data_IF_672672672908
#
_entry.id   IF_672672672908
#
_cell.length_a   1.000
_cell.length_b   1.000
_cell.length_c   1.000
_cell.angle_alpha   90.00
_cell.angle_beta   90.00
_cell.angle_gamma   90.00
#
_symmetry.space_group_name_H-M   'P 1'
#
loop_
_entity.id
_entity.type
_entity.pdbx_description
1 polymer ?
#
# COMPACT_ATOMS: atom_id res chain seq x y z
N UNK A 1 -59.43 26.14 33.04
CA UNK A 1 -58.75 24.87 32.49
C UNK A 1 -57.40 25.34 31.68
N UNK A 2 -56.43 26.15 32.21
CA UNK A 2 -54.98 26.46 31.85
C UNK A 2 -54.15 25.80 32.53
N UNK A 3 -54.30 25.13 33.64
CA UNK A 3 -53.53 24.79 34.43
C UNK A 3 -52.97 23.38 33.99
N UNK A 4 -53.65 22.45 32.76
CA UNK A 4 -53.66 20.85 32.23
C UNK A 4 -52.33 21.53 31.12
N UNK A 5 -52.42 22.18 30.78
CA UNK A 5 -51.06 22.65 29.23
C UNK A 5 -49.60 23.30 30.08
N UNK A 6 -49.75 23.67 30.89
CA UNK A 6 -48.40 24.08 31.50
C UNK A 6 -47.94 22.91 31.86
N UNK A 7 -48.01 21.55 32.40
CA UNK A 7 -47.50 20.64 33.10
C UNK A 7 -46.47 19.55 31.77
N UNK A 8 -47.45 19.46 30.40
CA UNK A 8 -47.11 19.24 29.54
C UNK A 8 -46.06 19.91 28.40
N UNK A 9 -46.32 21.11 28.85
CA UNK A 9 -45.26 21.98 27.92
C UNK A 9 -43.53 22.01 28.68
N UNK A 10 -43.81 21.70 30.10
CA UNK A 10 -42.39 20.95 30.67
C UNK A 10 -41.98 19.77 30.89
N UNK A 11 -42.77 18.76 30.01
CA UNK A 11 -42.01 17.31 30.14
C UNK A 11 -41.47 17.52 28.54
N UNK A 12 -41.75 18.30 27.85
CA UNK A 12 -41.32 18.54 26.26
C UNK A 12 -39.70 19.07 26.07
N UNK A 13 -39.57 20.14 27.24
CA UNK A 13 -38.23 20.58 27.20
C UNK A 13 -37.51 19.79 28.14
N UNK A 14 -37.57 18.45 29.00
CA UNK A 14 -36.55 17.28 29.37
C UNK A 14 -35.52 16.92 28.50
N UNK A 15 -35.74 16.74 27.22
CA UNK A 15 -35.19 15.76 26.82
C UNK A 15 -34.29 16.18 26.04
N UNK A 16 -33.37 17.11 25.91
CA UNK A 16 -32.12 17.44 25.38
C UNK A 16 -31.06 15.99 25.56
N UNK A 17 -30.92 15.19 24.54
CA UNK A 17 -29.76 14.17 24.68
C UNK A 17 -28.99 15.00 24.18
N UNK A 18 -27.73 15.19 24.96
CA UNK A 18 -26.10 15.74 24.39
C UNK A 18 -25.65 14.86 24.15
N UNK A 19 -25.58 14.40 22.54
CA UNK A 19 -24.61 13.78 21.90
C UNK A 19 -23.15 14.33 21.74
N UNK A 20 -22.56 12.98 22.60
CA UNK A 20 -20.95 13.39 21.99
C UNK A 20 -20.76 13.32 20.97
N UNK A 21 -20.25 14.05 20.00
CA UNK A 21 -19.78 14.77 18.79
C UNK A 21 -18.65 14.89 18.77
N UNK A 22 -17.05 14.52 18.04
CA UNK A 22 -16.19 14.90 17.91
C UNK A 22 -16.17 15.30 16.39
N UNK A 23 -15.60 16.64 15.98
CA UNK A 23 -15.12 16.90 15.06
C UNK A 23 -13.31 16.46 14.25
N UNK A 24 -13.39 15.95 13.11
CA UNK A 24 -12.04 15.54 12.85
C UNK A 24 -12.09 16.34 11.74
N UNK A 25 -10.56 17.56 11.34
CA UNK A 25 -10.78 18.29 10.20
C UNK A 25 -9.57 17.83 9.10
N UNK A 26 -9.72 17.59 8.35
CA UNK A 26 -8.55 17.31 7.15
C UNK A 26 -8.53 17.96 5.93
N UNK A 27 -7.16 18.80 6.54
CA UNK A 27 -7.23 19.82 5.05
C UNK A 27 -5.74 19.33 4.48
N UNK A 28 -4.95 19.76 3.22
CA UNK A 28 -3.81 19.68 2.88
C UNK A 28 -3.06 20.57 3.44
N UNK A 29 -1.82 19.92 3.48
CA UNK A 29 -0.69 20.56 4.17
C UNK A 29 -0.37 21.85 3.18
N UNK A 30 -0.21 20.91 1.75
CA UNK A 30 0.49 22.60 0.92
C UNK A 30 -0.63 23.84 0.78
N UNK A 31 -1.88 23.76 0.45
CA UNK A 31 -2.77 25.15 0.60
C UNK A 31 -3.76 25.05 1.34
N UNK A 32 -3.85 24.34 1.99
CA UNK A 32 -4.82 24.23 3.12
C UNK A 32 -6.17 24.26 3.01
N UNK A 33 -5.91 23.76 1.87
CA UNK A 33 -7.14 23.64 1.18
C UNK A 33 -8.46 22.01 1.49
N UNK A 34 -9.89 22.18 1.73
CA UNK A 34 -10.47 20.93 2.50
C UNK A 34 -9.81 19.53 2.08
N UNK A 35 -10.19 18.40 2.44
CA UNK A 35 -9.99 17.23 1.36
C UNK A 35 -11.18 16.52 1.55
N UNK A 36 -12.05 16.83 0.59
CA UNK A 36 -13.41 15.81 0.19
C UNK A 36 -13.16 14.94 0.12
N UNK A 37 -14.10 13.39 0.46
CA UNK A 37 -13.86 12.38 0.38
C UNK A 37 -12.98 11.31 1.03
N UNK A 38 -11.66 12.37 1.70
CA UNK A 38 -10.67 11.51 2.35
C UNK A 38 -11.20 10.42 3.45
N UNK A 39 -10.60 8.80 3.47
CA UNK A 39 -10.89 7.89 4.03
C UNK A 39 -10.15 8.42 5.55
N UNK A 40 -11.22 7.92 6.40
CA UNK A 40 -10.85 8.13 8.01
C UNK A 40 -11.33 7.05 8.65
N UNK A 41 -10.62 6.03 8.91
CA UNK A 41 -10.59 5.02 9.28
C UNK A 41 -10.85 5.33 10.89
N UNK A 42 -11.60 4.58 11.95
CA UNK A 42 -11.85 4.87 13.39
C UNK A 42 -11.88 4.01 14.15
N UNK A 43 -10.61 3.41 14.70
CA UNK A 43 -10.74 2.21 15.48
C UNK A 43 -9.97 2.40 17.10
N UNK A 44 -11.10 1.61 17.62
CA UNK A 44 -10.92 1.60 18.98
C UNK A 44 -10.17 0.49 19.45
N UNK A 45 -9.33 1.02 20.27
CA UNK A 45 -8.31 0.01 20.87
C UNK A 45 -8.27 -0.69 21.86
N UNK A 46 -9.91 -0.57 22.43
CA UNK A 46 -9.95 -2.02 23.53
C UNK A 46 -11.19 -3.14 23.04
N UNK A 47 -12.12 -1.80 22.04
CA UNK A 47 -13.04 -2.77 21.70
C UNK A 47 -12.69 -3.50 20.49
N UNK A 48 -11.81 -3.11 19.56
CA UNK A 48 -11.22 -3.08 18.39
C UNK A 48 -12.46 -3.05 17.31
N UNK A 49 -13.34 -2.25 17.40
CA UNK A 49 -14.34 -1.64 16.66
C UNK A 49 -14.09 -0.64 15.56
N UNK A 50 -14.21 -0.74 14.44
CA UNK A 50 -13.38 -0.19 13.24
C UNK A 50 -15.08 0.67 12.89
N UNK A 51 -14.68 2.11 12.34
CA UNK A 51 -15.32 2.43 11.46
C UNK A 51 -14.96 2.95 10.86
N UNK A 52 -15.46 3.34 9.43
CA UNK A 52 -14.73 4.65 8.19
C UNK A 52 -15.65 5.52 8.22
N UNK A 53 -15.55 6.37 7.90
CA UNK A 53 -15.92 7.88 7.78
C UNK A 53 -15.41 8.45 6.43
N UNK A 54 -15.97 9.13 5.61
CA UNK A 54 -15.64 10.20 4.71
C UNK A 54 -16.22 11.53 5.31
N UNK A 55 -14.34 12.52 4.20
CA UNK A 55 -14.76 13.77 5.11
C UNK A 55 -16.00 14.05 3.87
N UNK A 56 -16.59 15.62 4.25
CA UNK A 56 -17.32 16.01 3.45
C UNK A 56 -16.70 16.80 2.71
N UNK A 57 -16.88 18.29 1.62
CA UNK A 57 -16.69 18.92 1.07
C UNK A 57 -16.29 19.79 1.33
N UNK A 58 -16.67 20.19 3.10
CA UNK A 58 -15.71 20.98 3.60
C UNK A 58 -14.32 20.78 4.84
N UNK A 59 -13.86 19.36 3.94
CA UNK A 59 -13.07 18.29 5.06
C UNK A 59 -13.21 18.16 6.51
N UNK A 60 -14.47 18.35 7.25
CA UNK A 60 -15.31 18.04 8.33
C UNK A 60 -15.68 16.85 8.15
N UNK A 61 -14.88 15.99 9.35
CA UNK A 61 -15.81 14.49 9.70
C UNK A 61 -16.29 14.96 11.23
N UNK A 62 -17.64 14.20 11.39
CA UNK A 62 -18.22 14.22 12.54
C UNK A 62 -17.88 12.54 13.17
N UNK A 63 -17.22 12.39 14.08
CA UNK A 63 -17.15 11.01 14.16
C UNK A 63 -17.75 10.93 15.82
N UNK A 64 -18.84 9.99 15.91
CA UNK A 64 -19.57 9.68 17.24
C UNK A 64 -19.24 8.93 18.01
N UNK A 65 -19.11 9.31 19.22
CA UNK A 65 -18.92 8.90 20.50
C UNK A 65 -19.20 7.95 21.06
N UNK A 66 -20.57 7.89 20.78
CA UNK A 66 -21.43 6.11 21.58
C UNK A 66 -20.78 5.27 20.72
N UNK A 67 -20.14 4.73 19.16
CA UNK A 67 -19.98 3.78 18.58
C UNK A 67 -18.06 3.47 19.02
N UNK A 68 -17.76 4.69 20.62
CA UNK A 68 -16.12 4.52 20.74
C UNK A 68 -16.30 4.81 22.64
N UNK A 69 -17.32 3.76 23.12
CA UNK A 69 -17.17 3.82 24.43
C UNK A 69 -15.92 4.07 25.77
N UNK A 70 -14.57 3.89 24.81
CA UNK A 70 -13.52 4.33 25.96
C UNK A 70 -12.57 4.62 25.23
N UNK A 71 -12.91 5.95 24.63
CA UNK A 71 -11.98 7.04 24.78
C UNK A 71 -10.73 6.80 24.36
N UNK A 72 -10.12 6.23 23.86
CA UNK A 72 -8.87 5.81 23.26
C UNK A 72 -9.17 5.32 22.03
N UNK A 73 -8.60 6.59 20.51
CA UNK A 73 -9.31 6.15 19.52
C UNK A 73 -7.82 6.27 18.59
N UNK A 74 -7.74 4.93 18.10
CA UNK A 74 -6.81 5.34 16.82
C UNK A 74 -7.36 5.90 15.55
N UNK A 75 -6.91 6.58 14.93
CA UNK A 75 -7.46 7.48 13.81
C UNK A 75 -6.65 7.33 12.67
N UNK A 76 -7.02 6.61 11.53
CA UNK A 76 -5.96 6.34 10.46
C UNK A 76 -6.38 7.08 8.66
N UNK A 77 -5.69 8.39 8.71
CA UNK A 77 -6.15 9.20 7.78
C UNK A 77 -5.40 8.68 6.39
N UNK A 78 -6.43 8.30 5.38
CA UNK A 78 -5.71 7.59 3.91
C UNK A 78 -6.88 9.15 3.09
N UNK A 79 -5.65 9.49 2.22
CA UNK A 79 -5.84 9.94 0.57
C UNK A 79 -5.13 9.50 -0.69
N UNK A 80 -5.68 9.28 -1.68
CA UNK A 80 -4.68 9.17 -2.69
C UNK A 80 -3.40 9.67 -2.80
N UNK A 81 -2.16 9.70 -3.07
CA UNK A 81 -1.43 10.42 -3.41
C UNK A 81 -0.43 11.41 -2.10
N UNK A 82 -1.48 10.60 -0.98
CA UNK A 82 -0.48 11.70 0.47
C UNK A 82 -0.59 10.09 1.18
N UNK A 83 0.74 10.90 2.10
CA UNK A 83 1.03 9.87 2.92
C UNK A 83 -0.24 10.45 4.22
N UNK A 84 -0.05 8.18 5.23
CA UNK A 84 -0.88 7.73 5.33
C UNK A 84 -0.78 8.34 6.75
N UNK A 85 -1.63 8.81 7.58
CA UNK A 85 -1.54 9.61 9.18
C UNK A 85 -1.85 8.59 9.93
N UNK A 86 -1.33 8.23 11.18
CA UNK A 86 -1.80 7.07 11.84
C UNK A 86 -1.93 8.09 13.31
N UNK A 87 -2.65 8.43 14.68
CA UNK A 87 -2.40 8.87 15.81
C UNK A 87 -3.73 8.62 16.35
N UNK A 88 -3.49 8.70 17.94
CA UNK A 88 -4.28 7.90 18.57
C UNK A 88 -4.99 9.11 19.71
N UNK A 89 -5.84 9.79 19.14
CA UNK A 89 -7.06 10.48 19.87
C UNK A 89 -7.28 9.76 21.19
N UNK A 90 -6.87 10.84 22.28
CA UNK A 90 -7.41 10.46 23.66
C UNK A 90 -8.81 11.58 24.30
N UNK A 91 -10.10 10.64 24.58
CA UNK A 91 -10.81 12.11 24.93
C UNK A 91 -11.74 12.65 23.54
N UNK A 92 -12.67 13.53 23.76
CA UNK A 92 -13.54 14.46 23.29
C UNK A 92 -12.50 15.75 22.84
N UNK A 93 -11.94 15.55 21.54
CA UNK A 93 -11.24 16.91 21.29
C UNK A 93 -11.30 17.18 19.75
N UNK A 94 -11.69 18.03 19.08
CA UNK A 94 -11.29 18.51 17.70
C UNK A 94 -10.28 18.72 17.36
N UNK A 95 -9.54 18.05 16.58
CA UNK A 95 -8.13 17.81 16.01
C UNK A 95 -8.59 18.14 14.44
N UNK A 96 -7.59 18.79 13.55
CA UNK A 96 -7.00 19.14 12.10
C UNK A 96 -5.80 18.50 12.05
N UNK A 97 -6.37 17.41 10.71
CA UNK A 97 -4.86 16.73 9.87
C UNK A 97 -4.12 17.75 9.16
N UNK A 98 -3.13 17.85 8.52
CA UNK A 98 -2.51 17.86 7.33
C UNK A 98 -1.61 16.61 6.57
N UNK A 99 -2.41 16.54 5.44
CA UNK A 99 -1.92 15.56 5.13
C UNK A 99 -1.06 15.79 3.49
N UNK A 100 0.38 15.27 3.89
CA UNK A 100 1.38 15.61 3.00
C UNK A 100 1.09 14.99 1.75
N UNK A 101 1.77 15.52 0.48
CA UNK A 101 1.59 14.69 -0.56
C UNK A 101 3.03 13.98 -0.16
N UNK A 102 2.66 12.66 -0.73
CA UNK A 102 3.61 11.44 -0.82
C UNK A 102 3.56 11.08 -2.32
N UNK A 103 4.92 11.08 -3.00
CA UNK A 103 4.70 10.54 -4.07
C UNK A 103 4.72 8.86 -4.24
N UNK A 104 3.64 8.32 -3.89
CA UNK A 104 3.38 6.59 -3.95
C UNK A 104 4.33 5.66 -5.15
N UNK A 105 5.34 5.22 -4.90
CA UNK A 105 6.17 4.43 -5.72
C UNK A 105 5.26 2.97 -5.17
N UNK A 106 4.85 2.90 -6.25
CA UNK A 106 3.70 1.47 -6.13
C UNK A 106 5.18 0.14 -5.80
N UNK A 107 4.91 -0.77 -5.15
CA UNK A 107 5.87 -1.78 -5.03
C UNK A 107 5.71 -2.78 -5.74
N UNK A 108 6.75 -3.24 -6.44
CA UNK A 108 6.94 -4.08 -7.61
C UNK A 108 6.01 -5.71 -7.27
N UNK A 109 5.59 -6.25 -7.81
CA UNK A 109 4.42 -7.48 -7.28
C UNK A 109 4.40 -8.53 -8.29
N UNK A 110 5.07 -9.40 -7.65
CA UNK A 110 5.27 -10.66 -8.36
C UNK A 110 3.94 -11.59 -8.52
N UNK A 111 3.51 -11.62 -9.93
CA UNK A 111 2.52 -12.41 -9.63
C UNK A 111 3.40 -14.01 -9.99
N UNK A 112 3.14 -14.77 -9.04
CA UNK A 112 3.44 -16.61 -9.60
C UNK A 112 2.31 -16.91 -9.29
N UNK A 113 2.11 -17.77 -10.23
CA UNK A 113 0.93 -18.62 -10.34
C UNK A 113 0.00 -19.46 -9.12
N UNK A 114 0.64 -18.67 -7.97
CA UNK A 114 -0.21 -18.88 -6.58
C UNK A 114 -0.75 -17.96 -6.23
N UNK A 115 -2.12 -18.37 -5.93
CA UNK A 115 -3.46 -18.29 -5.91
C UNK A 115 -3.96 -16.96 -4.70
N UNK A 116 -2.11 -16.24 -4.25
CA UNK A 116 -2.65 -15.30 -3.60
C UNK A 116 -0.73 -13.97 -3.85
N UNK A 117 -1.07 -12.72 -4.14
CA UNK A 117 0.27 -12.12 -4.65
C UNK A 117 0.86 -12.08 -3.11
N UNK A 118 2.02 -13.01 -3.05
CA UNK A 118 2.97 -12.79 -2.33
C UNK A 118 3.66 -11.46 -2.40
N UNK A 119 4.07 -10.64 -1.39
CA UNK A 119 5.71 -9.81 -1.47
C UNK A 119 6.85 -10.91 -1.88
N UNK A 120 8.16 -10.54 -2.68
CA UNK A 120 8.59 -11.51 -3.36
C UNK A 120 9.69 -12.07 -1.58
N UNK A 121 10.11 -10.84 -0.75
CA UNK A 121 10.28 -11.16 0.96
C UNK A 121 9.77 -12.95 1.19
N UNK A 122 8.60 -13.26 0.40
CA UNK A 122 8.19 -14.66 1.30
C UNK A 122 7.88 -15.87 0.43
N UNK A 123 8.96 -16.04 -0.84
CA UNK A 123 8.84 -16.74 -1.15
C UNK A 123 10.14 -17.83 -0.60
N UNK A 124 9.87 -18.67 -0.58
CA UNK A 124 10.45 -20.40 -0.25
C UNK A 124 11.74 -20.06 -1.28
N UNK A 125 11.39 -19.81 -2.32
CA UNK A 125 12.48 -19.91 -3.11
C UNK A 125 13.12 -18.62 -3.03
N UNK A 126 14.66 -18.11 -3.44
CA UNK A 126 15.35 -16.88 -3.86
C UNK A 126 14.92 -15.90 -5.00
N UNK A 127 13.81 -15.41 -5.42
CA UNK A 127 13.55 -14.13 -6.39
C UNK A 127 14.04 -12.58 -6.28
N UNK A 128 14.67 -12.50 -7.75
CA UNK A 128 15.80 -11.81 -7.86
C UNK A 128 15.05 -11.08 -9.12
N UNK A 129 14.16 -9.78 -8.73
CA UNK A 129 13.95 -8.98 -9.60
C UNK A 129 15.05 -7.80 -10.10
N UNK A 130 14.82 -7.63 -11.75
CA UNK A 130 15.93 -6.81 -12.01
C UNK A 130 14.65 -5.31 -13.07
N UNK A 131 14.80 -4.41 -12.61
CA UNK A 131 13.76 -3.41 -13.00
C UNK A 131 14.41 -2.67 -14.15
N UNK A 132 13.40 -1.95 -14.81
CA UNK A 132 13.84 -1.42 -16.40
C UNK A 132 14.66 -0.21 -15.91
N UNK A 133 14.39 0.34 -14.85
CA UNK A 133 15.55 1.48 -14.36
C UNK A 133 16.70 1.09 -14.06
N UNK A 134 17.25 -0.07 -13.25
CA UNK A 134 18.07 -0.90 -13.12
C UNK A 134 19.47 -1.37 -14.12
N UNK A 135 18.33 -1.66 -15.13
CA UNK A 135 18.50 -1.73 -16.14
C UNK A 135 19.13 -0.53 -17.22
N UNK A 136 18.49 0.42 -17.21
CA UNK A 136 19.25 1.62 -17.85
C UNK A 136 20.18 2.35 -17.21
N UNK A 137 20.24 2.32 -15.69
CA UNK A 137 21.32 2.71 -15.06
C UNK A 137 22.75 1.72 -15.43
N UNK A 138 22.38 0.63 -15.88
CA UNK A 138 23.75 -0.44 -15.73
C UNK A 138 24.04 0.04 -17.28
N UNK A 139 23.68 0.45 -18.35
CA UNK A 139 23.69 1.15 -19.69
C UNK A 139 23.56 -0.40 -20.51
N UNK A 140 22.77 -1.23 -20.05
CA UNK A 140 22.86 -2.73 -20.25
C UNK A 140 22.22 -2.62 -21.82
N UNK A 141 22.66 -3.60 -22.97
CA UNK A 141 21.92 -3.50 -24.35
C UNK A 141 21.68 -4.79 -24.67
N UNK A 142 21.84 -5.86 -24.00
CA UNK A 142 21.68 -7.26 -23.98
C UNK A 142 21.29 -8.35 -22.45
N UNK A 143 20.99 -9.61 -22.48
CA UNK A 143 20.73 -10.08 -21.29
C UNK A 143 21.99 -10.12 -20.75
N UNK A 144 22.99 -10.66 -21.43
CA UNK A 144 24.31 -11.04 -21.08
C UNK A 144 24.85 -9.97 -20.46
N UNK A 145 24.61 -8.54 -20.68
CA UNK A 145 25.64 -7.00 -19.65
C UNK A 145 24.18 -7.47 -18.54
N UNK A 146 23.13 -7.69 -18.50
CA UNK A 146 21.75 -7.48 -17.45
C UNK A 146 22.78 -8.43 -16.27
N UNK A 147 22.81 -9.66 -17.02
CA UNK A 147 23.09 -10.61 -15.70
C UNK A 147 24.73 -11.02 -15.50
N UNK A 148 25.54 -10.40 -16.29
CA UNK A 148 27.12 -10.55 -15.75
C UNK A 148 26.87 -9.67 -15.01
N UNK A 149 26.37 -8.51 -14.15
CA UNK A 149 26.65 -7.69 -13.28
C UNK A 149 25.57 -8.51 -11.90
N UNK A 150 24.88 -9.79 -11.99
CA UNK A 150 24.64 -10.47 -11.69
C UNK A 150 25.19 -11.43 -10.02
N UNK A 151 24.80 -11.43 -8.93
CA UNK A 151 25.94 -12.27 -8.42
C UNK A 151 25.06 -13.64 -8.16
N UNK A 152 26.58 -14.59 -8.30
CA UNK A 152 26.17 -16.22 -8.53
C UNK A 152 25.45 -16.64 -10.15
N UNK A 153 26.10 -15.43 -11.03
CA UNK A 153 25.59 -15.91 -12.72
C UNK A 153 27.31 -15.59 -12.97
N UNK A 154 27.29 -16.67 -14.04
CA UNK A 154 28.65 -16.64 -14.91
C UNK A 154 28.09 -16.86 -16.42
N UNK A 155 28.86 -16.06 -16.85
CA UNK A 155 28.92 -16.62 -18.27
C UNK A 155 30.07 -16.42 -18.91
N UNK A 156 30.02 -17.52 -19.74
CA UNK A 156 30.44 -18.15 -20.60
C UNK A 156 31.09 -18.26 -22.34
N UNK A 157 31.99 -17.66 -23.01
CA UNK A 157 31.32 -17.57 -24.09
C UNK A 157 32.45 -18.63 -24.88
N UNK A 158 31.78 -19.39 -25.74
CA UNK A 158 32.58 -20.29 -26.76
C UNK A 158 32.35 -20.01 -27.95
N UNK A 159 33.63 -19.74 -28.61
CA UNK A 159 33.79 -19.55 -30.19
C UNK A 159 33.40 -20.05 -31.06
N UNK A 160 32.64 -21.54 -30.81
CA UNK A 160 32.07 -22.82 -31.52
C UNK A 160 30.58 -23.04 -31.17
N UNK A 161 30.27 -22.67 -30.01
CA UNK A 161 28.83 -22.92 -29.31
C UNK A 161 28.13 -22.05 -28.98
N UNK A 162 28.58 -21.02 -28.55
CA UNK A 162 27.81 -19.56 -28.63
C UNK A 162 27.97 -19.17 -26.90
N UNK A 163 27.15 -18.37 -26.34
CA UNK A 163 26.96 -17.88 -25.11
C UNK A 163 26.00 -19.44 -24.62
N UNK A 164 26.82 -19.32 -22.78
CA UNK A 164 26.56 -20.19 -22.05
C UNK A 164 26.50 -19.78 -20.82
N UNK A 165 25.68 -20.26 -19.96
CA UNK A 165 25.22 -19.17 -18.30
C UNK A 165 25.44 -20.44 -17.38
N UNK A 166 26.04 -20.05 -16.91
CA UNK A 166 25.79 -21.04 -15.49
C UNK A 166 25.11 -20.02 -14.15
N UNK A 167 24.25 -20.86 -13.26
CA UNK A 167 23.63 -20.05 -12.29
C UNK A 167 23.87 -20.97 -10.65
N UNK A 168 25.16 -20.75 -9.98
CA UNK A 168 25.12 -21.35 -8.71
C UNK A 168 26.11 -22.78 -8.92
N UNK A 169 26.40 -22.78 -10.42
CA UNK A 169 27.45 -23.61 -10.66
C UNK A 169 26.53 -25.05 -11.64
N UNK A 170 24.92 -24.45 -11.59
CA UNK A 170 23.95 -25.69 -12.64
C UNK A 170 24.18 -24.49 -14.16
N UNK A 171 24.21 -25.28 -15.05
CA UNK A 171 24.51 -24.92 -16.32
C UNK A 171 23.53 -25.27 -17.19
N UNK A 172 23.33 -24.96 -18.32
CA UNK A 172 23.12 -25.92 -20.05
C UNK A 172 21.26 -26.33 -19.69
N UNK A 173 20.43 -27.54 -19.74
CA UNK A 173 19.49 -28.03 -19.95
C UNK A 173 18.60 -27.61 -18.64
N UNK A 174 19.78 -27.37 -17.35
CA UNK A 174 18.99 -27.27 -16.09
C UNK A 174 18.60 -25.61 -15.74
N UNK A 175 19.23 -24.92 -16.67
CA UNK A 175 18.65 -23.48 -16.34
C UNK A 175 17.97 -23.14 -17.50
N UNK A 176 16.47 -22.76 -17.22
CA UNK A 176 15.60 -22.42 -18.52
C UNK A 176 15.08 -20.26 -18.66
N UNK A 177 15.41 -20.41 -19.78
CA UNK A 177 15.12 -18.83 -19.90
C UNK A 177 13.91 -18.70 -20.51
N UNK A 178 13.29 -17.77 -20.00
CA UNK A 178 11.57 -18.15 -20.50
C UNK A 178 11.40 -16.05 -21.01
N UNK A 179 10.86 -16.20 -21.76
CA UNK A 179 10.24 -15.09 -22.81
C UNK A 179 8.68 -14.70 -22.48
N UNK A 180 8.14 -14.09 -21.50
CA UNK A 180 6.64 -14.26 -21.40
C UNK A 180 6.20 -15.93 -20.93
N UNK A 181 6.86 -16.18 -20.35
CA UNK A 181 6.40 -17.92 -19.82
C UNK A 181 6.71 -18.66 -20.68
N UNK A 182 6.89 -18.40 -22.06
CA UNK A 182 7.32 -19.55 -23.04
C UNK A 182 8.59 -19.73 -22.51
N UNK A 183 9.58 -21.36 -22.48
CA UNK A 183 10.57 -21.35 -22.92
C UNK A 183 11.47 -21.21 -23.92
N UNK A 184 12.68 -20.78 -24.09
CA UNK A 184 13.13 -20.05 -25.14
C UNK A 184 14.05 -21.45 -25.12
N UNK A 185 14.31 -22.56 -26.24
CA UNK A 185 15.19 -23.80 -26.15
C UNK A 185 16.45 -23.17 -26.85
N UNK A 186 17.45 -23.44 -26.39
CA UNK A 186 19.07 -23.07 -26.62
C UNK A 186 19.22 -24.30 -27.68
N UNK A 187 20.93 -24.11 -28.62
CA UNK A 187 21.00 -24.95 -29.41
C UNK A 187 21.33 -26.04 -28.86
N UNK A 188 22.63 -26.22 -28.24
CA UNK A 188 23.57 -27.26 -28.18
C UNK A 188 23.74 -27.54 -26.98
N UNK A 189 23.23 -28.45 -26.02
CA UNK A 189 23.21 -28.93 -25.11
C UNK A 189 22.56 -27.52 -23.71
N UNK A 190 21.78 -27.76 -24.59
CA UNK A 190 20.37 -26.72 -24.01
C UNK A 190 20.74 -24.69 -24.02
N UNK A 191 22.20 -24.51 -24.12
CA UNK A 191 22.65 -23.62 -24.09
C UNK A 191 22.09 -22.47 -24.85
N UNK A 192 21.62 -21.54 -25.07
CA UNK A 192 20.93 -20.16 -25.56
C UNK A 192 21.66 -18.98 -25.64
N UNK A 193 22.10 -18.32 -27.40
CA UNK A 193 22.71 -17.54 -27.43
C UNK A 193 22.21 -15.95 -26.52
N UNK A 194 22.72 -15.43 -25.69
CA UNK A 194 22.18 -14.25 -24.28
C UNK A 194 22.89 -12.95 -24.92
N UNK A 195 23.69 -12.99 -26.00
CA UNK A 195 24.90 -12.10 -26.46
C UNK A 195 23.86 -11.09 -27.65
N UNK A 196 22.47 -11.76 -27.81
CA UNK A 196 21.69 -11.26 -29.29
C UNK A 196 20.87 -10.14 -28.36
#
# INVERSE_FOLDING_TARGET
MVNRYILTLILLAGSVTVSFCQTVTVLFADDKQPVPFAHIFCKDLKTFTEQVYLSDTAGNVIVDQNSFPTGKLQVSISFMGYKKITDTITGVQNKTYYLESENISLNEVVVTAQYAPGSADKSVHKVKIIDSKKIEAMGAQNLRDVLTNEMNIRISQDNVLGSSMSLQGVSGQNVKILIDGIPVTGRLNGNIDISQ
#
